data_IF_418304573140
#
_entry.id   IF_418304573140
#
_cell.length_a   1.000
_cell.length_b   1.000
_cell.length_c   1.000
_cell.angle_alpha   90.00
_cell.angle_beta   90.00
_cell.angle_gamma   90.00
#
_symmetry.space_group_name_H-M   'P 1'
#
loop_
_entity.id
_entity.type
_entity.pdbx_description
1 polymer ?
#
# COMPACT_ATOMS: atom_id res chain seq x y z
N UNK A 1 7.88 -7.90 12.99
CA UNK A 1 6.44 -6.69 13.04
C UNK A 1 5.02 -7.83 12.63
N UNK A 2 4.17 -8.07 13.59
CA UNK A 2 2.81 -8.24 13.21
C UNK A 2 2.29 -7.35 12.26
N UNK A 3 1.47 -8.27 10.77
CA UNK A 3 0.72 -7.80 10.11
C UNK A 3 -0.75 -6.85 10.66
N UNK A 4 -0.53 -6.62 11.89
CA UNK A 4 -2.13 -5.89 12.57
C UNK A 4 -1.87 -4.54 12.70
N UNK A 5 -1.52 -3.56 11.51
CA UNK A 5 -0.94 -2.04 11.77
C UNK A 5 -2.01 -1.75 11.49
N UNK A 6 -3.34 -1.62 10.95
CA UNK A 6 -3.90 -0.64 11.00
C UNK A 6 -5.46 -1.25 11.04
N UNK A 7 -5.97 -0.24 11.64
CA UNK A 7 -7.67 -0.53 12.54
C UNK A 7 -8.69 0.29 12.03
N UNK A 8 -9.82 -0.04 12.13
CA UNK A 8 -10.69 0.89 11.41
C UNK A 8 -11.90 0.95 12.60
N UNK A 9 -12.10 2.11 13.00
CA UNK A 9 -13.16 2.63 13.74
C UNK A 9 -14.82 2.46 13.41
N UNK A 10 -15.33 1.19 13.83
CA UNK A 10 -16.84 0.76 13.33
C UNK A 10 -17.77 1.96 12.93
N UNK A 11 -17.63 3.37 13.78
CA UNK A 11 -18.58 4.60 13.38
C UNK A 11 -17.86 5.77 12.55
N UNK A 12 -17.07 5.96 13.05
CA UNK A 12 -16.65 7.17 12.37
C UNK A 12 -15.62 6.92 11.15
N UNK A 13 -15.24 5.32 10.81
CA UNK A 13 -14.84 5.16 10.01
C UNK A 13 -13.33 5.20 9.49
N UNK A 14 -12.53 6.12 10.55
CA UNK A 14 -11.26 6.52 11.19
C UNK A 14 -10.44 5.22 10.52
N UNK A 15 -9.41 5.67 10.19
CA UNK A 15 -8.10 4.77 9.65
C UNK A 15 -6.80 4.66 10.92
N UNK A 16 -6.85 3.69 11.48
CA UNK A 16 -5.65 4.24 12.88
C UNK A 16 -4.63 2.99 12.61
N UNK A 17 -3.18 3.66 12.81
CA UNK A 17 -1.61 3.03 12.82
C UNK A 17 -1.53 2.45 13.87
N UNK A 18 -1.55 1.15 14.07
CA UNK A 18 -0.99 0.83 15.68
C UNK A 18 0.61 0.89 15.64
N UNK A 19 1.38 1.80 16.51
CA UNK A 19 2.94 1.59 16.61
C UNK A 19 3.17 0.68 17.56
N UNK A 20 2.82 0.94 18.87
CA UNK A 20 2.78 -0.24 19.64
C UNK A 20 1.42 -0.21 20.96
N UNK A 21 1.75 -1.58 21.63
CA UNK A 21 0.38 -1.80 22.26
C UNK A 21 -0.87 -2.11 22.13
N UNK A 22 -1.82 -2.17 22.58
CA UNK A 22 -3.02 -3.08 21.98
C UNK A 22 -4.20 -1.71 21.98
N UNK A 23 -4.46 -1.11 21.01
CA UNK A 23 -5.81 -0.04 20.78
C UNK A 23 -6.84 -1.08 21.09
N UNK A 24 -7.19 -0.93 22.12
CA UNK A 24 -8.73 -1.29 23.40
C UNK A 24 -10.00 -0.10 23.00
N UNK A 25 -9.59 0.92 22.46
CA UNK A 25 -10.70 2.14 22.60
C UNK A 25 -10.50 3.48 21.60
N UNK A 26 -11.12 4.01 20.68
CA UNK A 26 -10.96 5.10 20.38
C UNK A 26 -11.85 5.81 19.80
N UNK A 27 -12.46 7.45 20.03
CA UNK A 27 -13.93 8.04 19.75
C UNK A 27 -15.07 6.99 20.46
N UNK A 28 -15.02 6.40 21.68
CA UNK A 28 -16.09 5.97 22.28
C UNK A 28 -16.67 4.63 21.81
N UNK A 29 -15.71 4.31 20.30
CA UNK A 29 -16.28 2.97 19.78
C UNK A 29 -15.09 2.04 19.66
N UNK A 30 -15.82 0.67 19.06
CA UNK A 30 -14.43 -0.20 18.65
C UNK A 30 -13.97 -0.50 17.92
N UNK A 31 -13.17 -0.68 17.48
CA UNK A 31 -12.52 -1.04 16.19
C UNK A 31 -12.32 -2.40 15.66
N UNK A 32 -12.04 -2.28 14.21
CA UNK A 32 -12.22 -3.79 13.56
C UNK A 32 -10.50 -3.93 12.97
N UNK A 33 -9.84 -5.19 13.24
CA UNK A 33 -8.99 -4.74 12.60
C UNK A 33 -8.87 -4.95 10.81
N UNK A 34 -8.16 -4.00 10.44
CA UNK A 34 -8.42 -3.89 8.56
C UNK A 34 -7.47 -5.37 7.97
N UNK A 35 -8.00 -6.24 7.76
CA UNK A 35 -7.17 -6.89 6.81
C UNK A 35 -7.08 -6.91 5.49
N UNK A 36 -6.14 -6.74 5.14
CA UNK A 36 -5.74 -7.14 3.81
C UNK A 36 -6.30 -7.52 3.02
N UNK A 37 -6.66 -7.23 1.31
CA UNK A 37 -7.01 -8.10 0.34
C UNK A 37 -7.89 -8.70 0.75
N UNK A 38 -8.91 -8.39 1.40
CA UNK A 38 -10.16 -9.31 1.86
C UNK A 38 -11.60 -9.04 1.11
N UNK A 39 -11.63 -8.01 0.73
CA UNK A 39 -12.36 -7.40 -0.21
C UNK A 39 -12.86 -7.97 -1.79
N UNK A 40 -13.70 -8.07 -2.19
CA UNK A 40 -14.05 -9.04 -3.56
C UNK A 40 -14.61 -7.68 -4.43
N UNK A 41 -12.79 -7.12 -4.85
CA UNK A 41 -13.00 -6.55 -6.12
C UNK A 41 -11.59 -6.74 -7.04
N UNK A 42 -11.55 -5.65 -7.95
CA UNK A 42 -10.72 -5.99 -8.64
C UNK A 42 -9.40 -5.62 -8.51
N UNK A 43 -8.33 -6.55 -8.44
CA UNK A 43 -7.24 -6.60 -7.62
C UNK A 43 -5.95 -6.08 -8.85
N UNK A 44 -6.46 -6.40 -9.93
CA UNK A 44 -5.66 -5.62 -10.96
C UNK A 44 -5.88 -3.89 -10.59
N UNK A 45 -6.38 -3.45 -9.96
CA UNK A 45 -6.69 -2.08 -9.69
C UNK A 45 -6.64 -1.73 -8.24
N UNK A 46 -6.42 -2.27 -7.56
CA UNK A 46 -5.87 -2.15 -6.39
C UNK A 46 -4.72 -2.88 -5.41
N UNK A 47 -4.18 -3.88 -5.70
CA UNK A 47 -2.66 -4.51 -5.56
C UNK A 47 -1.35 -3.68 -5.89
N UNK A 48 -0.49 -2.91 -4.78
CA UNK A 48 -0.15 -2.07 -4.99
C UNK A 48 1.36 -2.58 -6.01
N UNK A 49 1.74 -1.81 -7.15
CA UNK A 49 2.62 -2.01 -8.14
C UNK A 49 4.28 -1.66 -7.74
N UNK A 50 5.33 -2.58 -7.00
CA UNK A 50 6.35 -1.52 -6.84
C UNK A 50 7.72 -1.48 -7.75
N UNK A 51 7.90 -0.30 -8.05
CA UNK A 51 9.01 -0.26 -9.61
C UNK A 51 10.24 0.84 -8.48
N UNK A 52 11.00 -0.22 -8.62
CA UNK A 52 12.47 0.05 -8.07
C UNK A 52 13.33 0.69 -8.72
N UNK A 53 14.04 2.16 -8.58
CA UNK A 53 14.84 2.54 -9.24
C UNK A 53 16.20 3.19 -8.05
N UNK A 54 17.39 2.59 -8.07
CA UNK A 54 18.41 3.17 -7.62
C UNK A 54 17.89 3.13 -6.03
N UNK A 55 18.08 4.34 -5.28
CA UNK A 55 17.30 4.41 -3.91
C UNK A 55 15.71 5.12 -3.89
N UNK A 56 15.29 4.81 -4.95
CA UNK A 56 13.58 4.96 -4.92
C UNK A 56 12.60 4.14 -4.93
N UNK A 57 11.79 4.25 -4.27
CA UNK A 57 10.35 2.95 -4.56
C UNK A 57 9.48 3.98 -5.20
N UNK A 58 8.57 3.74 -6.22
CA UNK A 58 7.73 4.58 -6.96
C UNK A 58 6.58 3.22 -6.80
N UNK A 59 5.26 3.78 -6.26
CA UNK A 59 4.53 2.31 -5.70
C UNK A 59 3.46 3.02 -6.20
N UNK A 60 3.00 2.52 -7.67
CA UNK A 60 1.66 2.63 -8.22
C UNK A 60 0.42 1.69 -7.21
N UNK A 61 -0.93 1.96 -7.56
CA UNK A 61 -2.18 1.06 -7.22
C UNK A 61 -2.62 0.74 -8.36
N UNK A 62 -2.70 -0.91 -8.32
CA UNK A 62 -3.12 -1.62 -9.64
C UNK A 62 -1.76 -1.46 -10.87
N UNK A 63 -2.24 -2.74 -11.44
CA UNK A 63 -1.58 -3.20 -12.71
C UNK A 63 -2.04 -2.28 -13.83
N UNK A 64 -3.45 -1.77 -13.28
CA UNK A 64 -4.65 -0.89 -14.18
C UNK A 64 -4.39 -0.32 -13.38
N UNK A 65 -4.36 1.19 -13.01
CA UNK A 65 -4.51 2.34 -12.48
C UNK A 65 -6.00 2.91 -11.69
N UNK A 66 -5.95 2.64 -10.34
CA UNK A 66 -7.26 2.81 -10.03
C UNK A 66 -7.85 4.16 -9.90
N UNK A 67 -9.23 4.24 -10.29
CA UNK A 67 -9.90 5.30 -10.45
C UNK A 67 -9.49 6.72 -9.08
N UNK A 68 -8.91 8.00 -9.07
CA UNK A 68 -9.29 8.84 -8.71
C UNK A 68 -10.42 9.78 -9.03
N UNK A 69 -10.81 9.99 -8.03
CA UNK A 69 -12.26 10.22 -7.97
C UNK A 69 -12.80 11.11 -6.79
N UNK A 70 -13.51 11.85 -6.36
CA UNK A 70 -14.01 12.68 -5.10
C UNK A 70 -14.54 11.34 -4.06
N UNK A 71 -15.68 11.17 -4.89
CA UNK A 71 -16.41 9.44 -4.45
C UNK A 71 -15.63 8.08 -4.36
N UNK A 72 -14.23 7.81 -5.01
CA UNK A 72 -14.02 6.95 -5.16
C UNK A 72 -12.28 6.86 -5.52
N UNK A 73 -10.73 7.22 -4.18
CA UNK A 73 -10.10 6.98 -4.63
C UNK A 73 -9.34 6.25 -3.54
N UNK A 74 -7.56 6.17 -4.14
CA UNK A 74 -6.61 5.71 -2.80
C UNK A 74 -6.69 6.70 -1.73
N UNK A 75 -6.97 6.82 -0.63
CA UNK A 75 -6.06 8.12 0.46
C UNK A 75 -5.01 8.14 0.89
N UNK A 76 -3.97 7.07 0.71
CA UNK A 76 -2.92 6.53 1.18
C UNK A 76 -2.40 5.38 0.32
N UNK A 77 -1.04 5.62 0.91
CA UNK A 77 0.06 4.94 0.84
C UNK A 77 1.28 4.13 1.85
N UNK A 78 1.17 3.42 2.71
CA UNK A 78 2.06 2.99 3.21
C UNK A 78 3.17 2.40 3.15
N UNK A 79 4.63 2.44 3.18
CA UNK A 79 5.79 1.46 2.75
C UNK A 79 5.98 1.01 4.10
N UNK A 80 5.74 -0.17 4.60
CA UNK A 80 6.67 -0.91 5.76
C UNK A 80 8.49 -1.19 5.21
N UNK A 81 9.01 -0.77 6.51
CA UNK A 81 10.18 -1.15 6.28
C UNK A 81 10.69 -1.94 7.45
N UNK A 82 11.98 -2.53 7.34
CA UNK A 82 12.54 -3.31 8.81
C UNK A 82 12.45 -2.76 9.99
N UNK A 83 13.11 -0.74 9.82
CA UNK A 83 12.70 -0.23 11.12
C UNK A 83 11.32 0.67 11.56
N UNK A 84 10.68 0.44 10.83
CA UNK A 84 9.39 1.27 10.99
C UNK A 84 8.74 1.56 9.20
N UNK A 85 8.42 2.99 8.69
CA UNK A 85 7.25 2.68 8.16
C UNK A 85 7.56 4.34 7.16
N UNK A 86 7.01 4.18 6.24
CA UNK A 86 6.89 5.72 5.38
C UNK A 86 5.66 6.12 4.86
N UNK A 87 4.75 7.01 5.11
CA UNK A 87 3.54 7.48 4.98
C UNK A 87 3.18 8.64 3.57
N UNK A 88 2.29 8.25 2.57
CA UNK A 88 2.10 9.08 1.79
C UNK A 88 0.58 9.60 1.74
N UNK A 89 -0.08 10.57 1.79
CA UNK A 89 -1.34 10.60 1.80
C UNK A 89 -1.64 11.34 0.19
N UNK A 90 -2.87 10.83 -0.48
CA UNK A 90 -2.87 11.08 -1.51
C UNK A 90 -4.91 12.37 -1.54
N UNK A 91 -4.62 12.61 -2.29
CA UNK A 91 -6.20 13.00 -2.64
C UNK A 91 -6.64 12.90 -4.16
N UNK A 92 -8.17 13.13 -4.60
CA UNK A 92 -8.27 12.72 -6.15
C UNK A 92 -8.09 13.44 -6.82
N UNK A 93 -6.96 14.64 -6.60
CA UNK A 93 -6.32 15.41 -7.65
C UNK A 93 -5.05 14.97 -8.21
N UNK A 94 -4.32 13.71 -7.33
CA UNK A 94 -2.90 13.12 -7.83
C UNK A 94 -3.62 11.78 -8.41
N UNK A 95 -2.55 11.35 -9.00
CA UNK A 95 -2.59 9.91 -9.97
C UNK A 95 -2.04 9.09 -8.26
N UNK A 96 -2.76 7.94 -8.72
CA UNK A 96 -2.43 6.82 -7.64
C UNK A 96 -1.46 5.96 -7.74
N UNK A 97 -0.82 7.27 -7.35
CA UNK A 97 0.84 6.67 -7.26
C UNK A 97 2.05 7.75 -6.03
N UNK A 98 2.27 7.12 -5.58
CA UNK A 98 3.69 7.77 -4.54
C UNK A 98 5.22 7.71 -4.59
N UNK A 99 5.93 8.28 -4.79
CA UNK A 99 7.46 8.14 -4.33
C UNK A 99 8.01 8.32 -3.02
N UNK A 100 8.88 7.34 -2.82
CA UNK A 100 9.41 7.38 -1.57
C UNK A 100 10.67 6.69 -1.85
N UNK A 101 12.10 7.39 -0.76
CA UNK A 101 13.18 7.24 -0.62
C UNK A 101 13.64 6.07 0.28
N UNK A 102 14.16 5.05 -0.59
CA UNK A 102 13.91 3.82 0.26
C UNK A 102 15.06 2.35 -0.15
N UNK A 103 15.48 1.79 0.22
CA UNK A 103 16.19 1.10 -0.61
C UNK A 103 15.29 -0.72 -0.47
N UNK A 104 15.53 -1.23 -1.84
CA UNK A 104 14.68 -2.41 -1.88
C UNK A 104 14.55 -3.75 -0.90
N UNK A 105 15.48 -3.53 -0.41
CA UNK A 105 15.96 -4.90 0.94
C UNK A 105 15.37 -4.22 2.24
N UNK A 106 15.25 -3.03 2.46
CA UNK A 106 14.70 -2.45 3.44
C UNK A 106 13.07 -2.98 3.38
N UNK A 107 12.45 -2.41 2.47
CA UNK A 107 11.10 -2.52 2.16
C UNK A 107 10.63 -4.19 2.11
N UNK A 108 9.57 -4.39 3.36
CA UNK A 108 8.71 -5.73 3.79
C UNK A 108 7.14 -5.40 2.82
N UNK A 109 6.89 -4.87 3.15
CA UNK A 109 5.25 -4.55 2.44
C UNK A 109 4.78 -3.36 2.30
N UNK A 110 4.24 -3.32 1.23
CA UNK A 110 3.84 -1.84 0.95
C UNK A 110 1.93 -2.08 1.06
N UNK A 111 1.35 -1.38 1.36
CA UNK A 111 -0.21 -1.14 1.70
C UNK A 111 -0.81 0.30 0.56
N UNK A 112 -1.67 0.02 0.47
CA UNK A 112 -2.90 1.15 -0.33
C UNK A 112 -4.19 1.08 0.34
N UNK A 113 -4.90 2.13 0.53
CA UNK A 113 -6.32 2.29 1.17
C UNK A 113 -7.28 2.55 0.40
N UNK A 114 -8.00 2.56 -0.62
CA UNK A 114 -9.69 2.68 -1.21
C UNK A 114 -10.62 2.61 0.13
N UNK A 115 -10.90 3.88 -0.44
CA UNK A 115 -12.24 4.45 0.67
C UNK A 115 -13.40 3.66 0.82
N UNK A 116 -13.68 2.73 -0.62
CA UNK A 116 -14.66 2.21 -0.75
C UNK A 116 -14.23 0.79 -0.80
N UNK A 117 -13.31 0.63 -1.20
CA UNK A 117 -12.75 -1.06 -1.59
C UNK A 117 -11.65 -1.47 -0.25
N UNK A 118 -11.43 -0.71 0.82
CA UNK A 118 -10.55 -1.07 2.38
C UNK A 118 -9.15 -1.00 1.98
N UNK A 119 -8.60 -2.18 2.48
CA UNK A 119 -7.11 -2.25 2.44
C UNK A 119 -6.49 -3.42 1.80
N UNK A 120 -5.27 -3.36 0.85
CA UNK A 120 -5.01 -3.73 0.09
C UNK A 120 -3.06 -3.93 0.57
N UNK A 121 -2.33 -4.99 0.24
CA UNK A 121 -1.17 -5.09 0.53
C UNK A 121 -0.29 -6.26 -0.77
N UNK A 122 0.74 -5.99 -0.74
CA UNK A 122 1.69 -7.20 -0.84
C UNK A 122 3.06 -7.32 -0.76
N UNK A 123 3.36 -8.11 -0.23
CA UNK A 123 5.03 -8.47 0.08
C UNK A 123 6.34 -8.57 -0.45
N UNK A 124 7.10 -7.57 -0.12
CA UNK A 124 8.23 -7.29 -1.59
C UNK A 124 8.50 -8.92 -1.54
N UNK A 125 8.92 -9.85 -0.33
CA UNK A 125 9.61 -10.67 -0.39
C UNK A 125 8.83 -11.80 -1.41
N UNK A 126 7.52 -11.61 -1.81
CA UNK A 126 7.03 -12.87 -2.82
C UNK A 126 7.13 -11.81 -4.10
N UNK A 127 7.57 -11.08 -4.04
CA UNK A 127 7.36 -10.37 -6.04
C UNK A 127 8.61 -11.06 -6.53
N UNK A 128 8.54 -11.92 -7.71
CA UNK A 128 9.29 -12.69 -8.29
C UNK A 128 10.46 -11.76 -8.57
N UNK A 129 11.33 -11.10 -8.34
CA UNK A 129 12.66 -10.38 -8.81
C UNK A 129 12.88 -10.87 -10.57
N UNK A 130 12.89 -12.15 -10.65
CA UNK A 130 13.18 -12.37 -12.39
C UNK A 130 12.38 -12.13 -12.93
N UNK A 131 10.55 -11.84 -12.41
CA UNK A 131 9.81 -11.70 -14.12
C UNK A 131 9.62 -9.95 -14.25
N UNK A 132 10.10 -9.36 -13.07
CA UNK A 132 10.36 -7.61 -12.94
C UNK A 132 11.21 -7.39 -13.29
N UNK A 133 12.33 -7.74 -13.58
CA UNK A 133 13.72 -7.40 -14.22
C UNK A 133 13.55 -7.71 -15.92
N UNK A 134 12.75 -8.51 -16.12
CA UNK A 134 12.79 -9.10 -17.60
C UNK A 134 11.67 -8.75 -18.81
N UNK A 135 10.81 -7.96 -18.10
CA UNK A 135 9.40 -7.55 -18.71
C UNK A 135 9.73 -7.17 -20.23
N UNK A 136 9.41 -7.42 -21.30
CA UNK A 136 9.75 -7.30 -22.78
C UNK A 136 9.07 -5.45 -23.48
N UNK A 137 8.58 -5.49 -22.45
CA UNK A 137 7.72 -3.92 -22.40
C UNK A 137 8.79 -2.32 -22.07
N UNK A 138 9.86 -2.89 -21.14
CA UNK A 138 10.70 -1.67 -20.72
C UNK A 138 12.45 -1.64 -21.31
N UNK A 139 12.38 -1.30 -22.52
CA UNK A 139 13.83 -0.94 -23.32
C UNK A 139 14.57 -1.12 -22.86
N UNK A 140 15.07 -0.57 -21.68
CA UNK A 140 16.44 -0.52 -20.41
C UNK A 140 16.79 -1.69 -20.12
N UNK A 141 17.91 -2.80 -20.61
CA UNK A 141 17.72 -4.22 -20.59
C UNK A 141 17.75 -4.63 -19.18
N UNK A 142 17.82 -5.95 -18.95
CA UNK A 142 17.93 -6.74 -17.65
C UNK A 142 19.49 -6.48 -17.51
N UNK A 143 19.51 -5.98 -16.13
CA UNK A 143 21.03 -5.63 -15.56
C UNK A 143 21.21 -6.82 -14.84
N UNK A 144 22.64 -7.63 -15.28
CA UNK A 144 23.04 -8.76 -14.77
C UNK A 144 23.72 -8.48 -13.38
#
# INVERSE_FOLDING_TARGET
MDPKLFYQCNDCNAVLLELNGTLTQYCNHSQTLLAPNTVDAAKEKHLPVLVFSDHQLQVKVGSVPHPMTTDHSILWIFVQTRNGGQYVQLTPEHPPEAFFTVESLDVIRVYAYCDVHGLWMVNNAELDYEEIVCSPEFPQGCIE
#
